data_IF_206323491594
#
_entry.id   IF_206323491594
#
_cell.length_a   1.000
_cell.length_b   1.000
_cell.length_c   1.000
_cell.angle_alpha   90.00
_cell.angle_beta   90.00
_cell.angle_gamma   90.00
#
_symmetry.space_group_name_H-M   'P 1'
#
loop_
_entity.id
_entity.type
_entity.pdbx_description
1 polymer ?
#
# COMPACT_ATOMS: atom_id res chain seq x y z
N UNK A 1 -20.63 -1.88 -22.70
CA UNK A 1 -21.32 -0.87 -21.68
C UNK A 1 -20.38 -1.52 -20.63
N UNK A 2 -19.52 -0.14 -20.09
CA UNK A 2 -19.29 -0.19 -19.00
C UNK A 2 -20.03 0.40 -17.87
N UNK A 3 -20.38 -0.56 -16.64
CA UNK A 3 -20.60 0.12 -15.48
C UNK A 3 -19.33 0.86 -14.91
N UNK A 4 -19.59 2.45 -14.91
CA UNK A 4 -19.07 3.11 -13.70
C UNK A 4 -19.25 3.12 -12.08
N UNK A 5 -18.42 2.32 -11.11
CA UNK A 5 -18.76 2.37 -10.34
C UNK A 5 -18.95 3.46 -9.42
N UNK A 6 -20.15 4.00 -9.45
CA UNK A 6 -21.18 5.41 -8.90
C UNK A 6 -20.30 5.26 -7.24
N UNK A 7 -19.32 6.30 -6.89
CA UNK A 7 -18.75 6.48 -5.77
C UNK A 7 -19.32 7.50 -4.81
N UNK A 8 -20.22 6.86 -4.02
CA UNK A 8 -20.97 7.51 -3.25
C UNK A 8 -20.13 8.89 -2.43
N UNK A 9 -20.39 9.85 -3.30
CA UNK A 9 -19.87 11.33 -2.13
C UNK A 9 -20.55 11.47 -0.97
N UNK A 10 -19.95 10.46 0.23
CA UNK A 10 -20.33 10.78 1.50
C UNK A 10 -19.93 12.34 2.20
N UNK A 11 -21.53 13.00 2.03
CA UNK A 11 -21.07 14.49 2.15
C UNK A 11 -20.43 14.60 3.98
N UNK A 12 -18.87 15.27 3.83
CA UNK A 12 -18.96 15.27 5.14
C UNK A 12 -19.33 16.45 6.38
N UNK A 13 -20.50 17.40 5.89
CA UNK A 13 -21.72 17.57 6.75
C UNK A 13 -22.21 16.82 7.49
N UNK A 14 -23.18 15.52 6.50
CA UNK A 14 -23.97 14.64 7.21
C UNK A 14 -23.49 13.37 8.21
N UNK A 15 -21.86 13.48 8.01
CA UNK A 15 -21.09 12.71 8.80
C UNK A 15 -20.55 13.67 10.47
N UNK A 16 -20.17 14.51 10.06
CA UNK A 16 -20.45 15.93 11.32
C UNK A 16 -21.58 15.62 12.31
N UNK A 17 -22.86 16.21 11.15
CA UNK A 17 -24.56 16.28 12.30
C UNK A 17 -24.78 14.84 12.54
N UNK A 18 -24.27 13.75 12.15
CA UNK A 18 -24.10 12.44 12.96
C UNK A 18 -23.68 12.28 14.20
N UNK A 19 -22.31 12.60 13.76
CA UNK A 19 -21.55 12.32 14.92
C UNK A 19 -22.04 13.61 16.09
N UNK A 20 -22.69 14.90 16.25
CA UNK A 20 -22.83 15.43 16.65
C UNK A 20 -24.49 15.00 17.75
N UNK A 21 -25.23 14.75 16.59
CA UNK A 21 -26.13 13.76 17.33
C UNK A 21 -25.81 12.75 18.45
N UNK A 22 -24.67 11.92 18.08
CA UNK A 22 -24.92 10.48 18.95
C UNK A 22 -23.85 11.56 19.93
N UNK A 23 -23.30 12.40 20.10
CA UNK A 23 -22.71 12.98 21.15
C UNK A 23 -23.63 13.51 22.19
N UNK A 24 -24.28 14.25 21.49
CA UNK A 24 -25.63 14.92 21.95
C UNK A 24 -26.69 14.19 22.91
N UNK A 25 -26.43 12.74 21.98
CA UNK A 25 -27.65 11.52 22.68
C UNK A 25 -26.78 10.90 24.19
N UNK A 26 -25.79 10.63 23.67
CA UNK A 26 -24.83 10.31 25.20
C UNK A 26 -24.79 10.92 25.97
N UNK A 27 -24.95 12.35 25.63
CA UNK A 27 -24.80 13.18 26.72
C UNK A 27 -25.73 13.23 27.67
N UNK A 28 -27.15 13.00 27.18
CA UNK A 28 -28.65 12.96 28.01
C UNK A 28 -28.93 11.97 28.52
N UNK A 29 -28.05 10.43 27.88
CA UNK A 29 -27.97 9.59 28.86
C UNK A 29 -27.17 9.63 30.07
N UNK A 30 -26.25 10.01 30.08
CA UNK A 30 -25.19 10.53 31.46
C UNK A 30 -26.21 11.21 32.60
N UNK A 31 -26.97 12.16 31.64
CA UNK A 31 -28.00 12.87 33.04
C UNK A 31 -29.35 11.80 33.55
N UNK A 32 -29.56 11.09 32.40
CA UNK A 32 -30.34 10.15 32.91
C UNK A 32 -30.17 9.02 33.52
N UNK A 33 -29.01 8.01 32.86
CA UNK A 33 -28.91 7.60 33.45
C UNK A 33 -27.12 6.59 32.93
N UNK A 34 -26.56 6.58 34.31
CA UNK A 34 -24.84 6.29 33.61
C UNK A 34 -24.84 4.86 33.44
N UNK A 35 -25.53 3.86 33.83
CA UNK A 35 -25.22 2.69 33.31
C UNK A 35 -25.37 2.32 31.78
N UNK A 36 -26.64 3.17 31.21
CA UNK A 36 -27.10 3.20 29.64
C UNK A 36 -25.40 3.84 29.22
N UNK A 37 -25.66 4.87 29.39
CA UNK A 37 -24.31 6.09 29.11
C UNK A 37 -22.70 5.04 28.90
N UNK A 38 -22.17 4.31 29.84
CA UNK A 38 -21.44 3.29 29.66
C UNK A 38 -21.49 2.88 28.84
N UNK A 39 -22.19 1.79 28.57
CA UNK A 39 -22.89 0.78 27.40
C UNK A 39 -22.48 1.34 26.50
N UNK A 40 -23.06 2.30 26.16
CA UNK A 40 -22.76 3.23 24.39
C UNK A 40 -21.77 4.06 24.24
N UNK A 41 -20.79 4.29 25.42
CA UNK A 41 -19.51 4.53 25.57
C UNK A 41 -18.52 3.48 24.89
N UNK A 42 -19.21 2.47 24.97
CA UNK A 42 -18.25 1.24 24.74
C UNK A 42 -18.72 1.29 23.76
N UNK A 43 -19.53 0.48 23.32
CA UNK A 43 -20.31 0.01 21.92
C UNK A 43 -19.92 1.21 21.15
N UNK A 44 -19.35 2.81 20.93
CA UNK A 44 -18.64 3.74 20.13
C UNK A 44 -17.00 3.76 20.08
N UNK A 45 -16.24 3.50 21.46
CA UNK A 45 -15.35 3.30 21.26
C UNK A 45 -15.13 1.73 20.19
N UNK A 46 -15.81 0.89 20.44
CA UNK A 46 -15.32 -0.14 20.11
C UNK A 46 -15.77 -0.13 18.36
N UNK A 47 -16.47 0.76 17.77
CA UNK A 47 -17.17 1.10 16.87
C UNK A 47 -15.93 2.16 15.81
N UNK A 48 -15.63 3.05 16.74
CA UNK A 48 -14.36 3.67 16.39
C UNK A 48 -12.78 2.71 16.09
N UNK A 49 -12.87 1.94 17.02
CA UNK A 49 -11.40 1.27 16.59
C UNK A 49 -11.44 0.38 15.64
N UNK A 50 -13.00 -0.44 15.18
CA UNK A 50 -13.14 -1.16 13.96
C UNK A 50 -12.72 -0.02 12.81
N UNK A 51 -13.40 1.30 12.57
CA UNK A 51 -13.16 1.75 11.56
C UNK A 51 -11.83 2.33 11.33
N UNK A 52 -11.24 2.49 12.59
CA UNK A 52 -9.57 2.95 12.26
C UNK A 52 -8.91 1.57 11.81
N UNK A 53 -9.59 0.63 12.39
CA UNK A 53 -8.87 -0.91 11.62
C UNK A 53 -9.06 -1.29 10.35
N UNK A 54 -10.52 -0.58 9.78
CA UNK A 54 -10.97 -0.70 8.66
C UNK A 54 -10.81 0.52 7.43
N UNK A 55 -9.62 1.15 7.93
CA UNK A 55 -9.77 2.13 7.03
C UNK A 55 -8.54 1.92 6.11
N UNK A 56 -7.35 1.60 6.66
CA UNK A 56 -6.57 0.85 5.51
C UNK A 56 -6.91 -0.22 4.92
N UNK A 57 -7.88 -1.22 5.10
CA UNK A 57 -8.35 -2.09 4.40
C UNK A 57 -8.44 -2.12 2.92
N UNK A 58 -9.05 -1.48 1.94
CA UNK A 58 -8.55 -0.94 0.73
C UNK A 58 -7.54 -0.31 0.50
N UNK A 59 -6.31 -0.18 1.44
CA UNK A 59 -5.24 0.10 0.87
C UNK A 59 -3.93 -0.88 0.25
N UNK A 60 -4.64 -1.15 -1.10
CA UNK A 60 -4.14 -2.34 -1.61
C UNK A 60 -3.64 -1.60 -2.71
N UNK A 61 -1.54 -1.68 -2.68
CA UNK A 61 -1.02 -1.37 -4.19
C UNK A 61 -1.80 -1.86 -5.37
N UNK A 62 -1.38 -1.03 -6.06
CA UNK A 62 -3.01 -1.54 -7.65
C UNK A 62 -1.40 -2.31 -8.34
N UNK A 63 -1.83 -3.17 -9.30
CA UNK A 63 -0.85 -3.62 -10.43
C UNK A 63 0.11 -2.71 -10.87
N UNK A 64 -0.26 -2.11 -11.08
CA UNK A 64 0.62 -0.80 -11.66
C UNK A 64 2.05 -0.66 -10.90
N UNK A 65 1.36 0.09 -9.48
CA UNK A 65 2.49 0.50 -8.51
C UNK A 65 3.64 -0.82 -7.82
N UNK A 66 2.64 -1.83 -8.02
CA UNK A 66 3.62 -3.11 -7.61
C UNK A 66 4.50 -3.53 -8.73
N UNK A 67 4.17 -3.45 -10.33
CA UNK A 67 5.04 -3.51 -10.94
C UNK A 67 5.93 -2.56 -11.43
N UNK A 68 5.76 -1.42 -11.09
CA UNK A 68 7.10 -0.18 -10.75
C UNK A 68 8.05 -0.33 -9.89
N UNK A 69 7.40 -0.68 -9.15
CA UNK A 69 8.32 -1.35 -7.72
C UNK A 69 9.19 -2.19 -8.25
N UNK A 70 8.96 -3.21 -9.18
CA UNK A 70 9.24 -4.25 -9.50
C UNK A 70 10.37 -3.86 -10.41
N UNK A 71 10.17 -3.21 -11.30
CA UNK A 71 10.76 -2.30 -12.46
C UNK A 71 12.18 -1.89 -11.71
N UNK A 72 12.16 -0.84 -10.92
CA UNK A 72 12.38 -0.15 -9.79
C UNK A 72 13.60 -0.77 -9.18
N UNK A 73 12.87 -2.14 -8.68
CA UNK A 73 14.19 -3.33 -7.80
C UNK A 73 14.71 -3.69 -8.70
N UNK A 74 14.67 -4.00 -10.33
CA UNK A 74 15.40 -4.63 -10.89
C UNK A 74 15.80 -3.75 -11.46
N UNK A 75 15.90 -2.57 -11.89
CA UNK A 75 16.83 -1.65 -12.36
C UNK A 75 17.73 -1.07 -11.20
N UNK A 76 17.51 -1.16 -10.49
CA UNK A 76 18.54 -1.00 -9.08
C UNK A 76 19.75 -2.36 -8.73
N UNK A 77 18.86 -3.79 -8.96
CA UNK A 77 19.73 -4.45 -9.14
C UNK A 77 21.21 -4.29 -10.42
N UNK A 78 20.50 -4.20 -11.38
CA UNK A 78 21.28 -3.92 -12.55
C UNK A 78 22.46 -3.03 -12.87
N UNK A 79 21.85 -1.90 -12.20
CA UNK A 79 23.19 -0.74 -11.67
C UNK A 79 24.17 -1.38 -10.94
N UNK A 80 23.97 -2.08 -9.39
CA UNK A 80 24.61 -2.83 -8.84
C UNK A 80 25.69 -3.89 -9.09
N UNK A 81 25.16 -4.40 -10.73
CA UNK A 81 25.76 -5.36 -10.53
C UNK A 81 26.32 -4.76 -12.39
N UNK A 82 26.57 -3.71 -12.23
CA UNK A 82 27.49 -3.02 -13.58
C UNK A 82 28.79 -3.64 -13.56
N UNK A 83 29.39 -2.96 -12.95
CA UNK A 83 30.77 -3.69 -12.46
C UNK A 83 31.34 -5.02 -12.66
N UNK A 84 30.52 -5.58 -11.91
CA UNK A 84 30.66 -7.43 -11.88
C UNK A 84 30.47 -7.32 -13.82
N UNK A 85 29.26 -7.32 -14.66
CA UNK A 85 29.34 -7.64 -15.90
C UNK A 85 29.97 -7.03 -16.66
N UNK A 86 30.99 -5.89 -16.38
CA UNK A 86 32.09 -5.19 -17.01
C UNK A 86 33.12 -5.89 -17.08
N UNK A 87 33.74 -6.76 -15.68
CA UNK A 87 34.80 -7.35 -15.53
C UNK A 87 34.49 -8.85 -15.98
N UNK A 88 33.21 -9.20 -16.54
CA UNK A 88 32.97 -10.45 -16.99
C UNK A 88 33.33 -10.66 -18.70
N UNK A 89 32.57 -9.61 -18.84
CA UNK A 89 32.74 -8.89 -20.12
C UNK A 89 34.27 -8.89 -20.94
N UNK A 90 35.06 -8.36 -19.99
CA UNK A 90 36.54 -8.22 -20.60
C UNK A 90 37.08 -9.68 -20.08
N UNK A 91 36.57 -10.81 -19.33
CA UNK A 91 37.38 -11.86 -18.82
C UNK A 91 37.10 -13.20 -20.15
N UNK A 92 35.12 -12.79 -20.97
CA UNK A 92 34.98 -13.50 -21.53
C UNK A 92 36.06 -13.06 -23.14
N UNK A 93 36.00 -11.98 -23.22
CA UNK A 93 36.95 -11.41 -25.02
C UNK A 93 38.10 -11.53 -24.56
N UNK A 94 38.76 -11.77 -23.18
CA UNK A 94 40.31 -12.14 -23.30
C UNK A 94 40.13 -13.64 -23.26
N UNK A 95 39.22 -14.69 -23.35
CA UNK A 95 39.43 -15.91 -23.56
C UNK A 95 38.72 -16.14 -24.96
N UNK A 96 38.05 -15.02 -25.48
CA UNK A 96 37.98 -15.69 -26.96
C UNK A 96 38.87 -15.01 -27.85
N UNK A 97 39.51 -14.01 -27.76
CA UNK A 97 40.87 -13.57 -28.21
C UNK A 97 42.26 -14.77 -28.01
N UNK A 98 42.37 -15.71 -26.93
CA UNK A 98 43.28 -16.50 -26.84
C UNK A 98 42.74 -17.92 -27.52
N UNK A 99 40.81 -18.30 -27.92
CA UNK A 99 40.37 -19.42 -28.77
C UNK A 99 41.08 -18.90 -30.20
N UNK A 100 40.70 -17.06 -30.11
CA UNK A 100 40.98 -17.25 -31.96
C UNK A 100 42.44 -17.47 -32.54
N UNK A 101 43.02 -17.24 -31.15
CA UNK A 101 44.93 -17.72 -31.42
C UNK A 101 45.09 -18.94 -31.34
N UNK A 102 44.45 -19.83 -30.72
CA UNK A 102 44.39 -21.17 -30.65
C UNK A 102 43.92 -21.94 -32.14
N UNK A 103 42.60 -21.19 -32.19
CA UNK A 103 42.04 -22.25 -33.71
C UNK A 103 42.93 -21.50 -34.86
N UNK A 104 43.91 -20.65 -35.29
CA UNK A 104 44.88 -19.99 -36.07
C UNK A 104 45.77 -20.93 -36.52
N UNK A 105 46.18 -21.35 -35.11
CA UNK A 105 47.68 -22.16 -34.96
C UNK A 105 47.39 -23.94 -35.75
N UNK A 106 46.39 -24.06 -36.67
CA UNK A 106 45.85 -25.27 -36.71
C UNK A 106 45.46 -25.65 -38.07
#
# INVERSE_FOLDING_TARGET
MTTEPQRSRRSPGLLAAAAVAVVLGGLAFLVLDVVVAAFVGIVLVVVAVMAVLASDWDQHATFEEREQQRALKRKSKWEKNADARERDRRRWEAHQARQARGSDDR
#
